data_IF_481559996351
#
_entry.id   IF_481559996351
#
_cell.length_a   1.000
_cell.length_b   1.000
_cell.length_c   1.000
_cell.angle_alpha   90.00
_cell.angle_beta   90.00
_cell.angle_gamma   90.00
#
_symmetry.space_group_name_H-M   'P 1'
#
loop_
_entity.id
_entity.type
_entity.pdbx_description
1 polymer ?
#
# COMPACT_ATOMS: atom_id res chain seq x y z
N UNK A 1 3.66 -28.36 3.27
CA UNK A 1 4.06 -26.99 4.13
C UNK A 1 3.15 -26.00 2.80
N UNK A 2 3.34 -26.24 1.42
CA UNK A 2 2.81 -25.41 0.48
C UNK A 2 1.06 -25.18 0.36
N UNK A 3 0.43 -25.94 0.69
CA UNK A 3 -0.76 -25.91 0.42
C UNK A 3 -1.69 -24.52 1.29
N UNK A 4 -1.38 -24.74 2.95
CA UNK A 4 -1.99 -23.56 3.36
C UNK A 4 -1.57 -22.14 2.83
N UNK A 5 -0.36 -22.25 2.27
CA UNK A 5 0.37 -20.94 1.72
C UNK A 5 -0.51 -20.48 0.70
N UNK A 6 -0.64 -21.37 -0.51
CA UNK A 6 -1.47 -21.15 -1.66
C UNK A 6 -3.08 -20.83 -1.07
N UNK A 7 -4.02 -21.49 0.14
CA UNK A 7 -5.15 -21.29 0.45
C UNK A 7 -5.06 -20.09 0.99
N UNK A 8 -4.23 -19.12 2.00
CA UNK A 8 -3.79 -18.19 2.26
C UNK A 8 -3.87 -17.18 1.49
N UNK A 9 -3.34 -17.09 0.48
CA UNK A 9 -2.84 -16.46 -0.72
C UNK A 9 -3.93 -16.02 -1.99
N UNK A 10 -4.79 -17.84 -1.73
CA UNK A 10 -6.19 -17.14 -2.36
C UNK A 10 -7.28 -16.44 -1.70
N UNK A 11 -7.53 -16.19 -0.17
CA UNK A 11 -8.34 -15.70 0.22
C UNK A 11 -7.72 -14.00 0.35
N UNK A 12 -6.44 -14.19 0.38
CA UNK A 12 -6.15 -13.01 0.94
C UNK A 12 -6.42 -12.00 -1.05
N UNK A 13 -6.09 -12.75 -2.09
CA UNK A 13 -6.77 -12.18 -3.68
C UNK A 13 -7.82 -11.70 -3.56
N UNK A 14 -8.43 -12.72 -3.24
CA UNK A 14 -10.05 -12.67 -3.21
C UNK A 14 -10.64 -11.52 -2.82
N UNK A 15 -10.26 -11.29 -1.15
CA UNK A 15 -10.53 -9.63 -0.23
C UNK A 15 -9.39 -8.78 -0.57
N UNK A 16 -8.77 -8.76 -1.91
CA UNK A 16 -8.22 -7.51 -2.53
C UNK A 16 -8.40 -7.02 -3.65
N UNK A 17 -9.45 -6.97 -3.93
CA UNK A 17 -10.21 -6.89 -5.27
C UNK A 17 -10.41 -5.40 -5.63
N UNK A 18 -9.28 -5.01 -6.43
CA UNK A 18 -8.62 -3.60 -7.10
C UNK A 18 -10.39 -2.82 -6.51
N UNK A 19 -10.65 -2.92 -7.27
CA UNK A 19 -12.44 -2.27 -7.28
C UNK A 19 -12.97 -2.14 -6.53
N UNK A 20 -12.61 -2.46 -4.70
CA UNK A 20 -13.05 -2.23 -3.65
C UNK A 20 -12.25 -0.80 -3.26
N UNK A 21 -10.77 -0.43 -3.43
CA UNK A 21 -10.69 0.95 -3.61
C UNK A 21 -11.35 1.57 -4.55
N UNK A 22 -10.85 1.86 -5.72
CA UNK A 22 -11.93 2.27 -6.40
C UNK A 22 -13.84 2.39 -5.97
N UNK A 23 -14.20 2.13 -5.59
CA UNK A 23 -15.75 2.01 -4.88
C UNK A 23 -15.49 2.97 -3.63
N UNK A 24 -14.34 2.64 -2.94
CA UNK A 24 -14.20 3.57 -1.37
C UNK A 24 -14.20 4.42 -1.92
N UNK A 25 -13.22 5.07 -3.33
CA UNK A 25 -12.90 6.55 -3.38
C UNK A 25 -14.22 7.39 -3.99
N UNK A 26 -14.50 6.84 -5.24
CA UNK A 26 -15.69 7.42 -5.46
C UNK A 26 -17.47 7.69 -4.20
N UNK A 27 -17.19 6.72 -3.70
CA UNK A 27 -17.97 6.61 -2.37
C UNK A 27 -17.77 8.19 -1.88
N UNK A 28 -16.57 8.46 -1.27
CA UNK A 28 -15.72 9.46 -0.58
C UNK A 28 -16.13 10.53 -1.33
N UNK A 29 -16.14 10.59 -2.39
CA UNK A 29 -16.22 11.80 -3.59
C UNK A 29 -17.30 12.14 -3.87
N UNK A 30 -18.49 11.27 -3.86
CA UNK A 30 -19.75 11.41 -3.49
C UNK A 30 -20.14 12.10 -2.35
N UNK A 31 -19.95 11.27 -1.13
CA UNK A 31 -20.45 12.17 0.16
C UNK A 31 -19.52 13.78 0.40
N UNK A 32 -18.70 13.85 -0.11
CA UNK A 32 -17.68 15.15 -0.25
C UNK A 32 -18.87 16.21 -0.91
N UNK A 33 -19.36 16.06 -2.16
CA UNK A 33 -20.57 16.87 -3.17
C UNK A 33 -21.46 16.55 -2.46
N UNK A 34 -22.15 16.13 -2.06
CA UNK A 34 -23.81 15.66 -0.97
C UNK A 34 -23.25 16.63 0.52
N UNK A 35 -22.03 17.06 1.10
CA UNK A 35 -22.14 17.64 2.67
C UNK A 35 -21.51 18.90 2.15
N UNK A 36 -21.59 19.77 1.32
CA UNK A 36 -21.19 20.98 1.02
C UNK A 36 -19.65 21.30 1.06
N UNK A 37 -18.87 20.34 0.87
CA UNK A 37 -17.42 19.93 0.62
C UNK A 37 -16.59 20.09 -0.43
N UNK A 38 -17.48 20.44 -1.66
CA UNK A 38 -17.31 20.03 -2.96
C UNK A 38 -15.77 21.05 -3.13
N UNK A 39 -15.46 21.96 -2.66
CA UNK A 39 -14.43 22.72 -2.63
C UNK A 39 -13.11 22.04 -2.22
N UNK A 40 -13.24 21.18 -1.15
CA UNK A 40 -12.16 20.49 -0.74
C UNK A 40 -12.02 19.38 -1.69
N UNK A 41 -12.79 18.66 -2.02
CA UNK A 41 -13.21 17.57 -3.15
C UNK A 41 -11.86 18.48 -4.61
N UNK A 42 -12.43 19.33 -4.76
CA UNK A 42 -11.23 20.23 -6.13
C UNK A 42 -10.26 20.33 -5.96
N UNK A 43 -9.56 20.62 -4.54
CA UNK A 43 -8.29 21.15 -4.16
C UNK A 43 -7.30 20.17 -4.04
N UNK A 44 -8.45 19.11 -3.33
CA UNK A 44 -7.54 17.23 -2.99
C UNK A 44 -7.27 16.85 -4.87
N UNK A 45 -7.93 17.12 -5.46
CA UNK A 45 -7.88 16.27 -6.60
C UNK A 45 -6.72 17.39 -7.66
N UNK A 46 -6.80 18.60 -7.48
CA UNK A 46 -5.98 19.39 -7.95
C UNK A 46 -4.61 18.70 -7.42
N UNK A 47 -4.32 18.87 -6.17
CA UNK A 47 -3.25 18.15 -5.79
C UNK A 47 -2.58 16.76 -6.52
N UNK A 48 -3.80 16.01 -6.15
CA UNK A 48 -3.38 14.94 -6.87
C UNK A 48 -3.17 14.64 -8.20
N UNK A 49 -3.63 15.73 -8.90
CA UNK A 49 -3.33 15.52 -10.66
C UNK A 49 -1.88 16.37 -10.51
N UNK A 50 -1.86 17.20 -9.70
CA UNK A 50 0.19 17.94 -9.49
C UNK A 50 1.18 17.11 -9.48
N UNK A 51 0.89 16.08 -8.93
CA UNK A 51 2.04 15.12 -7.95
C UNK A 51 2.82 14.33 -9.48
N UNK A 52 4.33 13.85 -9.43
CA UNK A 52 4.86 13.55 -10.24
C UNK A 52 4.27 11.27 -10.44
N UNK A 53 3.67 11.53 -10.67
CA UNK A 53 2.71 10.11 -10.67
C UNK A 53 3.64 8.77 -11.17
N UNK A 54 4.26 9.15 -12.11
CA UNK A 54 5.03 8.19 -13.11
C UNK A 54 6.30 7.90 -12.44
N UNK A 55 7.02 9.31 -11.76
CA UNK A 55 8.32 9.36 -11.16
C UNK A 55 7.73 8.32 -9.97
N UNK A 56 6.84 8.63 -9.28
CA UNK A 56 6.39 7.64 -8.00
C UNK A 56 6.44 6.44 -8.22
N UNK A 57 5.56 5.89 -9.15
CA UNK A 57 5.23 5.00 -9.46
C UNK A 57 6.55 4.05 -9.94
N UNK A 58 7.77 4.86 -10.26
CA UNK A 58 8.73 3.80 -11.07
C UNK A 58 9.77 3.97 -9.71
N UNK A 59 9.70 4.92 -8.56
CA UNK A 59 10.68 5.16 -7.31
C UNK A 59 10.34 3.75 -6.68
N UNK A 60 8.75 3.83 -6.89
CA UNK A 60 8.20 2.51 -6.11
C UNK A 60 7.94 1.40 -6.51
N UNK A 61 8.18 1.03 -7.64
CA UNK A 61 8.63 -0.23 -8.21
C UNK A 61 10.58 -0.76 -8.47
N UNK A 62 11.01 0.31 -7.81
CA UNK A 62 12.42 0.19 -7.99
C UNK A 62 13.13 -0.08 -6.49
N UNK A 63 12.39 0.71 -5.60
CA UNK A 63 12.72 -0.06 -3.98
C UNK A 63 11.84 -1.27 -3.94
N UNK A 64 10.59 -1.44 -4.59
CA UNK A 64 9.96 -3.06 -3.81
C UNK A 64 11.23 -4.11 -4.67
N UNK A 65 11.32 -3.88 -5.98
CA UNK A 65 12.38 -4.87 -6.72
C UNK A 65 13.86 -5.27 -6.08
N UNK A 66 14.08 -3.98 -5.44
CA UNK A 66 16.06 -3.72 -4.29
C UNK A 66 15.72 -4.36 -2.94
N UNK A 67 14.48 -4.65 -2.37
CA UNK A 67 14.03 -5.23 -1.09
C UNK A 67 13.93 -6.06 -1.23
N UNK A 68 13.02 -6.73 -2.28
CA UNK A 68 13.27 -8.02 -2.81
C UNK A 68 14.34 -8.82 -2.90
N UNK A 69 15.16 -8.46 -4.09
CA UNK A 69 16.39 -8.92 -4.47
C UNK A 69 16.98 -9.17 -2.43
N UNK A 70 17.71 -7.94 -1.94
CA UNK A 70 18.42 -8.42 -0.44
C UNK A 70 17.06 -9.67 0.33
N UNK A 71 16.52 -9.55 0.25
CA UNK A 71 15.61 -10.39 1.34
C UNK A 71 15.65 -11.85 0.29
N UNK A 72 16.08 -12.41 -0.71
CA UNK A 72 16.56 -13.11 -1.13
C UNK A 72 17.90 -13.49 -1.45
N UNK A 73 18.58 -12.59 -0.88
CA UNK A 73 20.26 -12.90 -1.00
C UNK A 73 20.53 -13.33 0.86
N UNK A 74 19.45 -13.10 1.61
CA UNK A 74 19.63 -12.76 3.19
C UNK A 74 18.21 -14.25 3.65
N UNK A 75 19.21 -15.35 3.82
CA UNK A 75 18.13 -16.08 4.07
C UNK A 75 17.64 -16.39 5.43
N UNK A 76 17.94 -15.46 6.15
CA UNK A 76 17.23 -15.31 7.06
C UNK A 76 16.17 -14.35 7.74
N UNK A 77 15.40 -13.79 6.58
CA UNK A 77 14.36 -12.62 6.71
C UNK A 77 13.58 -13.77 5.70
N UNK A 78 12.22 -14.08 6.51
CA UNK A 78 11.35 -15.06 6.80
C UNK A 78 10.36 -13.50 5.74
N UNK A 79 9.89 -12.50 5.80
CA UNK A 79 8.75 -11.54 5.33
C UNK A 79 9.47 -10.30 5.42
N UNK A 80 8.99 -9.84 3.83
CA UNK A 80 9.16 -8.92 4.06
C UNK A 80 7.79 -7.49 4.27
N UNK A 81 7.61 -6.81 5.02
CA UNK A 81 6.70 -5.96 5.51
C UNK A 81 6.27 -4.35 5.14
N UNK A 82 5.43 -3.70 4.64
CA UNK A 82 5.58 -1.87 4.29
C UNK A 82 4.77 -1.80 5.48
N UNK A 83 5.19 -0.72 6.20
CA UNK A 83 4.25 0.17 6.80
C UNK A 83 4.30 1.82 6.66
N UNK A 84 3.80 2.50 6.50
CA UNK A 84 3.32 3.82 6.11
C UNK A 84 3.39 4.47 7.97
N UNK A 85 4.71 5.31 7.72
CA UNK A 85 5.25 5.72 9.45
C UNK A 85 5.35 7.22 9.31
N UNK A 86 4.31 7.81 9.40
CA UNK A 86 3.76 9.14 9.90
C UNK A 86 4.87 9.48 11.44
N UNK A 87 6.05 9.77 11.30
CA UNK A 87 7.44 9.99 11.75
C UNK A 87 7.25 11.89 12.22
N UNK A 88 6.06 12.28 11.90
CA UNK A 88 6.74 14.02 11.81
C UNK A 88 7.55 14.42 11.29
N UNK A 89 8.25 13.92 9.98
CA UNK A 89 8.89 13.92 9.01
C UNK A 89 8.03 14.82 7.78
N UNK A 90 8.10 15.90 6.74
CA UNK A 90 7.49 16.25 5.97
C UNK A 90 7.66 15.05 4.40
N UNK A 91 8.20 14.04 4.96
CA UNK A 91 8.22 12.84 3.75
C UNK A 91 7.92 12.03 4.25
N UNK A 92 6.29 10.91 4.26
CA UNK A 92 5.97 9.77 4.54
C UNK A 92 6.64 8.94 3.28
N UNK A 93 7.67 7.76 4.23
CA UNK A 93 8.69 6.58 3.52
C UNK A 93 7.65 5.79 3.91
N UNK A 94 7.44 4.56 3.32
CA UNK A 94 7.14 3.43 3.61
C UNK A 94 8.43 3.02 3.62
N UNK A 95 8.77 2.71 4.91
CA UNK A 95 10.17 1.32 5.17
C UNK A 95 9.39 0.06 5.09
N UNK A 96 10.47 -0.44 4.18
CA UNK A 96 10.53 -1.81 4.06
C UNK A 96 11.54 -2.60 5.46
N UNK A 97 10.89 -3.00 5.73
CA UNK A 97 11.91 -4.21 7.03
C UNK A 97 11.04 -5.64 6.99
N UNK A 98 12.54 -6.26 7.26
CA UNK A 98 12.57 -7.76 7.01
C UNK A 98 12.41 -8.15 8.57
N UNK A 99 11.17 -9.45 8.62
CA UNK A 99 11.06 -9.78 10.01
C UNK A 99 11.46 -11.33 10.17
N UNK A 100 12.26 -11.65 10.87
CA UNK A 100 12.62 -13.03 10.95
C UNK A 100 11.46 -14.18 11.03
N UNK A 101 10.59 -13.83 11.38
CA UNK A 101 8.66 -14.37 11.36
C UNK A 101 8.05 -13.69 10.64
N UNK A 102 6.84 -14.00 10.33
CA UNK A 102 5.54 -13.70 9.66
C UNK A 102 4.75 -13.45 11.26
N UNK A 103 5.16 -11.82 11.62
CA UNK A 103 4.27 -11.46 13.16
C UNK A 103 3.00 -10.89 12.56
N UNK A 104 2.19 -11.54 11.70
CA UNK A 104 0.64 -11.47 11.64
C UNK A 104 -0.17 -11.84 12.24
N UNK A 105 -0.16 -13.27 12.27
CA UNK A 105 -0.82 -13.88 13.38
C UNK A 105 -1.16 -13.34 14.65
N UNK A 106 -2.08 -12.82 14.79
CA UNK A 106 -2.73 -12.53 16.28
C UNK A 106 -3.87 -13.62 16.35
N UNK A 107 -4.15 -14.13 17.31
CA UNK A 107 -5.11 -15.93 17.67
C UNK A 107 -6.63 -15.56 17.18
#
# INVERSE_FOLDING_TARGET
MSDQREQVIQEWTVNLDPIRFTNRENGIKEWLVQNNAKQFLICAEELLSSLPKEEILQEFISRINTAIQFCTEQNKIAALDFSWYYGGDPIDVAYAYGLASCKGQVN
#
